data_IF_575014875205
#
_entry.id   IF_575014875205
#
_cell.length_a   1.000
_cell.length_b   1.000
_cell.length_c   1.000
_cell.angle_alpha   90.00
_cell.angle_beta   90.00
_cell.angle_gamma   90.00
#
_symmetry.space_group_name_H-M   'P 1'
#
loop_
_entity.id
_entity.type
_entity.pdbx_description
1 polymer ?
#
# COMPACT_ATOMS: atom_id res chain seq x y z
N UNK A 1 -8.59 1.43 17.45
CA UNK A 1 -9.71 1.97 17.20
C UNK A 1 -10.08 1.56 16.47
N UNK A 2 -11.40 1.47 15.55
CA UNK A 2 -12.20 0.71 14.38
C UNK A 2 -10.81 -0.03 13.47
N UNK A 3 -9.49 0.97 13.31
CA UNK A 3 -9.27 -0.06 12.39
C UNK A 3 -8.16 0.00 13.22
N UNK A 4 -6.92 -1.10 12.74
CA UNK A 4 -4.98 -0.90 12.85
C UNK A 4 -4.27 -0.43 11.51
N UNK A 5 -3.81 0.55 11.89
CA UNK A 5 -2.69 0.94 10.57
C UNK A 5 -1.56 0.50 11.24
N UNK A 6 -1.05 -0.18 9.80
CA UNK A 6 0.05 -0.86 9.83
C UNK A 6 1.26 0.23 8.87
N UNK A 7 2.64 -0.06 8.93
CA UNK A 7 3.49 0.40 8.20
C UNK A 7 4.54 -0.69 7.84
N UNK A 8 4.92 -0.64 7.03
CA UNK A 8 5.80 -1.94 6.36
C UNK A 8 7.02 -1.50 5.33
N UNK A 9 8.04 -2.23 5.01
CA UNK A 9 8.52 -2.37 3.86
C UNK A 9 7.98 -2.68 3.15
N UNK A 10 8.39 -2.81 1.75
CA UNK A 10 8.44 -3.36 0.30
C UNK A 10 9.70 -2.61 0.01
N UNK A 11 10.86 -3.92 -0.42
CA UNK A 11 12.27 -3.26 -0.47
C UNK A 11 12.81 -2.07 0.20
N UNK A 12 12.87 -0.97 -0.45
CA UNK A 12 13.33 0.59 0.46
C UNK A 12 11.99 1.16 0.15
N UNK A 13 10.66 0.69 0.06
CA UNK A 13 9.40 1.65 -0.04
C UNK A 13 9.05 1.64 1.17
N UNK A 14 8.66 2.59 2.13
CA UNK A 14 7.71 2.30 3.05
C UNK A 14 6.26 2.36 2.52
N UNK A 15 5.08 1.48 2.89
CA UNK A 15 3.72 1.34 2.93
C UNK A 15 3.26 1.42 4.26
N UNK A 16 1.88 2.04 3.97
CA UNK A 16 1.02 1.68 4.97
C UNK A 16 -0.11 1.34 4.35
N UNK A 17 -0.87 0.17 5.66
CA UNK A 17 -2.23 -0.37 5.29
C UNK A 17 -3.11 0.15 6.05
N UNK A 18 -4.26 0.06 6.11
CA UNK A 18 -5.62 -0.35 6.87
C UNK A 18 -5.99 -1.82 7.00
N UNK A 19 -5.68 -2.25 8.40
CA UNK A 19 -6.37 -3.59 8.39
C UNK A 19 -7.51 -3.93 9.53
N UNK A 20 -8.59 -4.78 9.33
CA UNK A 20 -9.71 -5.08 10.46
C UNK A 20 -8.55 -4.94 12.40
N UNK A 21 -9.49 -4.43 13.00
CA UNK A 21 -8.75 -3.84 14.61
C UNK A 21 -8.31 -4.82 15.23
N UNK A 22 -8.63 -6.10 15.14
CA UNK A 22 -8.12 -7.27 15.52
C UNK A 22 -7.13 -8.20 14.72
N UNK A 23 -6.69 -7.80 13.78
CA UNK A 23 -5.79 -8.80 13.13
C UNK A 23 -4.99 -8.83 13.44
N UNK A 24 -4.64 -10.36 13.77
CA UNK A 24 -3.23 -10.74 14.64
C UNK A 24 -1.90 -10.41 13.50
N UNK A 25 -1.01 -9.54 14.09
CA UNK A 25 0.13 -9.30 13.33
C UNK A 25 1.51 -9.33 14.49
N UNK A 26 2.58 -9.44 13.97
CA UNK A 26 3.28 -9.33 14.96
C UNK A 26 4.70 -8.03 14.05
N UNK A 27 5.22 -7.95 15.12
CA UNK A 27 6.34 -6.78 14.62
C UNK A 27 7.48 -7.76 13.97
N UNK A 28 8.25 -7.25 12.44
CA UNK A 28 8.90 -7.60 11.59
C UNK A 28 8.24 -9.06 10.76
N UNK A 29 7.16 -9.64 11.14
CA UNK A 29 6.49 -10.29 9.93
C UNK A 29 5.98 -10.03 8.66
N UNK A 30 6.72 -11.01 8.15
CA UNK A 30 6.29 -11.17 6.78
C UNK A 30 4.64 -10.69 6.16
N UNK A 31 4.02 -9.50 5.63
CA UNK A 31 3.04 -9.40 5.65
C UNK A 31 2.62 -9.98 3.93
N UNK A 32 1.59 -10.42 3.40
CA UNK A 32 0.61 -10.66 2.21
C UNK A 32 -0.44 -9.50 2.17
N UNK A 33 0.21 -8.59 1.12
CA UNK A 33 -1.21 -7.78 0.80
C UNK A 33 -1.79 -7.71 -0.47
N UNK A 34 -2.98 -7.23 -0.74
CA UNK A 34 -3.39 -7.70 -1.67
C UNK A 34 -4.18 -6.24 -2.25
N UNK A 35 -4.26 -5.93 -3.59
CA UNK A 35 -4.28 -4.42 -4.18
C UNK A 35 -5.61 -4.27 -4.87
N UNK A 36 -6.34 -3.39 -5.19
CA UNK A 36 -7.17 -3.59 -6.16
C UNK A 36 -6.41 -2.51 -7.28
N UNK A 37 -6.48 -3.77 -8.22
CA UNK A 37 -6.23 -3.34 -9.54
C UNK A 37 -6.71 -2.30 -10.36
N UNK A 38 -8.00 -2.20 -10.21
CA UNK A 38 -8.92 -0.77 -10.59
C UNK A 38 -8.27 0.66 -9.77
N UNK A 39 -7.72 0.80 -8.42
CA UNK A 39 -7.70 1.37 -8.03
C UNK A 39 -6.04 1.75 -8.04
N UNK A 40 -4.94 1.11 -8.78
CA UNK A 40 -3.55 1.29 -9.10
C UNK A 40 -3.54 2.52 -9.71
N UNK A 41 -2.66 3.31 -9.75
CA UNK A 41 -2.23 4.34 -10.14
C UNK A 41 -0.67 4.33 -10.96
N UNK A 42 -0.19 4.50 -12.06
CA UNK A 42 1.07 4.42 -12.34
C UNK A 42 1.52 5.84 -12.39
N UNK A 43 2.69 6.44 -12.37
CA UNK A 43 2.93 7.60 -12.34
C UNK A 43 4.81 7.84 -13.19
N UNK A 44 4.65 8.21 -14.33
CA UNK A 44 6.05 8.17 -14.70
C UNK A 44 6.57 8.90 -14.15
N UNK A 45 8.35 8.11 -13.86
CA UNK A 45 9.82 8.31 -13.20
C UNK A 45 10.27 9.86 -13.40
N UNK A 46 9.86 10.53 -14.76
CA UNK A 46 10.86 11.75 -14.82
C UNK A 46 10.25 12.69 -14.86
N UNK A 47 8.69 12.66 -15.05
CA UNK A 47 7.79 13.72 -14.50
C UNK A 47 6.94 13.63 -14.21
N UNK A 48 7.05 12.70 -13.20
CA UNK A 48 5.69 12.59 -12.16
C UNK A 48 4.45 12.20 -12.74
N UNK A 49 4.09 12.72 -14.26
CA UNK A 49 2.46 12.82 -14.44
C UNK A 49 2.03 11.02 -14.50
N UNK A 50 0.37 11.20 -13.95
CA UNK A 50 -0.26 10.25 -14.51
C UNK A 50 -0.14 9.59 -15.99
N UNK A 51 0.46 8.32 -16.04
CA UNK A 51 0.45 7.26 -17.07
C UNK A 51 -0.61 6.74 -17.71
N UNK A 52 -1.43 7.12 -16.71
CA UNK A 52 -3.16 6.93 -17.08
C UNK A 52 -3.51 8.07 -17.93
N UNK A 53 -3.86 8.35 -19.01
CA UNK A 53 -4.22 9.16 -20.10
C UNK A 53 -6.00 9.32 -19.09
N UNK A 54 -6.32 10.46 -18.94
CA UNK A 54 -7.37 10.73 -18.56
C UNK A 54 -8.32 10.46 -19.54
N UNK A 55 -9.39 9.58 -20.18
CA UNK A 55 -10.36 9.27 -20.72
C UNK A 55 -11.38 10.77 -20.60
#
# INVERSE_FOLDING_TARGET
GPELVVTALAGNQRLMACLPPRTPIRDDETLTLFFDEEAMHLFDLETGLSCLKEQ
#
